data_IF_871336532214
#
_entry.id   IF_871336532214
#
_cell.length_a   1.000
_cell.length_b   1.000
_cell.length_c   1.000
_cell.angle_alpha   90.00
_cell.angle_beta   90.00
_cell.angle_gamma   90.00
#
_symmetry.space_group_name_H-M   'P 1'
#
loop_
_entity.id
_entity.type
_entity.pdbx_description
1 polymer ?
#
# COMPACT_ATOMS: atom_id res chain seq x y z
N UNK A 1 -0.81 -48.78 63.08
CA UNK A 1 0.17 -47.79 63.53
C UNK A 1 0.41 -47.26 62.07
N UNK A 2 0.17 -45.74 62.67
CA UNK A 2 0.38 -44.96 61.21
C UNK A 2 1.33 -43.83 61.91
N UNK A 3 2.60 -43.56 61.03
CA UNK A 3 3.87 -42.65 61.40
C UNK A 3 3.21 -41.30 60.03
N UNK A 4 3.21 -40.58 60.67
CA UNK A 4 2.76 -38.81 60.17
C UNK A 4 4.43 -38.06 59.66
N UNK A 5 4.15 -37.36 58.51
CA UNK A 5 4.98 -36.24 58.14
C UNK A 5 6.46 -36.42 57.71
N UNK A 6 6.91 -35.92 57.29
CA UNK A 6 7.68 -35.04 56.77
C UNK A 6 7.01 -33.71 55.47
N UNK A 7 7.61 -32.52 55.49
CA UNK A 7 7.02 -31.68 54.40
C UNK A 7 8.38 -31.37 53.33
N UNK A 8 7.82 -30.73 52.19
CA UNK A 8 8.51 -29.56 51.48
C UNK A 8 9.63 -29.53 50.60
N UNK A 9 9.58 -29.85 49.51
CA UNK A 9 10.73 -29.38 48.58
C UNK A 9 10.31 -29.55 47.35
N UNK A 10 10.18 -28.03 46.19
CA UNK A 10 10.30 -27.29 45.98
C UNK A 10 10.19 -26.62 45.04
N UNK A 11 10.23 -25.35 44.79
CA UNK A 11 9.66 -24.69 43.52
C UNK A 11 10.33 -24.90 42.43
N UNK A 12 9.17 -25.22 41.20
CA UNK A 12 9.63 -25.41 39.91
C UNK A 12 8.79 -24.46 39.10
N UNK A 13 9.14 -22.97 39.40
CA UNK A 13 8.82 -22.31 38.18
C UNK A 13 9.32 -22.40 37.16
N UNK A 14 8.71 -22.28 35.77
CA UNK A 14 8.94 -21.56 34.73
C UNK A 14 7.62 -21.86 33.56
N UNK A 15 7.60 -20.41 33.15
CA UNK A 15 6.64 -20.22 31.99
C UNK A 15 7.50 -21.18 30.70
N UNK A 16 6.12 -21.45 30.54
CA UNK A 16 6.47 -22.06 28.47
C UNK A 16 5.88 -20.41 28.08
N UNK A 17 6.52 -19.45 27.85
CA UNK A 17 6.15 -18.83 26.85
C UNK A 17 6.19 -19.01 25.13
N UNK A 18 5.02 -18.87 24.67
CA UNK A 18 4.28 -19.00 23.72
C UNK A 18 5.69 -18.27 22.27
N UNK A 19 6.31 -19.13 21.38
CA UNK A 19 6.57 -19.43 20.37
C UNK A 19 5.64 -18.95 19.43
N UNK A 20 4.90 -17.67 19.31
CA UNK A 20 4.36 -17.38 17.88
C UNK A 20 5.81 -16.60 17.44
N UNK A 21 5.75 -17.67 16.30
CA UNK A 21 6.96 -17.17 15.14
C UNK A 21 5.96 -16.48 14.53
N UNK A 22 5.65 -14.94 14.74
CA UNK A 22 5.36 -14.14 13.47
C UNK A 22 6.41 -13.93 12.21
N UNK A 23 5.62 -15.10 11.49
CA UNK A 23 6.12 -14.95 9.90
C UNK A 23 6.16 -13.39 9.50
N UNK A 24 6.88 -12.65 9.66
CA UNK A 24 6.63 -11.36 8.71
C UNK A 24 6.35 -11.50 7.86
N UNK A 25 5.55 -10.97 7.33
CA UNK A 25 5.51 -10.93 5.61
C UNK A 25 6.46 -10.47 5.19
N UNK A 26 7.02 -10.72 4.29
CA UNK A 26 8.13 -9.92 3.92
C UNK A 26 8.02 -8.62 3.09
N UNK A 27 8.10 -7.47 3.59
CA UNK A 27 8.04 -6.54 2.34
C UNK A 27 8.31 -6.35 1.48
N UNK A 28 7.47 -6.79 0.57
CA UNK A 28 7.76 -7.38 -1.18
C UNK A 28 8.25 -5.72 -1.18
N UNK A 29 9.82 -5.50 -1.09
CA UNK A 29 10.59 -4.31 -1.91
C UNK A 29 10.07 -4.37 -3.48
N UNK A 30 9.12 -3.55 -2.86
CA UNK A 30 8.76 -3.23 -4.66
C UNK A 30 9.74 -2.35 -5.53
N UNK A 31 10.74 -2.46 -6.02
CA UNK A 31 11.62 -1.63 -6.33
C UNK A 31 11.52 -0.56 -7.67
N UNK A 32 10.20 -1.61 -8.21
CA UNK A 32 10.41 -0.83 -9.88
C UNK A 32 8.45 -1.18 -10.04
N UNK A 33 8.36 -0.18 -10.28
CA UNK A 33 7.08 0.31 -10.97
C UNK A 33 6.77 -0.34 -12.47
N UNK A 34 6.03 -1.10 -13.10
CA UNK A 34 5.95 -2.18 -13.92
C UNK A 34 4.22 -1.32 -14.56
N UNK A 35 3.40 -0.79 -14.05
CA UNK A 35 2.48 -0.41 -14.42
C UNK A 35 1.67 0.85 -13.29
N UNK A 36 0.66 1.53 -14.34
CA UNK A 36 0.25 3.31 -13.41
C UNK A 36 -1.39 2.41 -13.84
N UNK A 37 -2.02 2.65 -13.02
CA UNK A 37 -3.97 2.70 -12.72
C UNK A 37 -4.08 4.37 -12.45
N UNK A 38 -4.57 5.10 -13.50
CA UNK A 38 -5.34 6.08 -13.09
C UNK A 38 -6.77 5.65 -11.93
N UNK A 39 -7.24 5.94 -10.90
CA UNK A 39 -8.43 5.82 -10.63
C UNK A 39 -9.47 7.26 -10.17
N UNK A 40 -10.55 7.39 -10.58
CA UNK A 40 -11.08 7.96 -10.23
C UNK A 40 -12.46 7.59 -9.13
N UNK A 41 -12.48 8.38 -8.38
CA UNK A 41 -12.85 7.44 -6.73
C UNK A 41 -12.51 5.86 -6.49
N UNK A 42 -13.84 5.06 -7.44
CA UNK A 42 -13.35 3.75 -7.52
C UNK A 42 -13.40 2.77 -8.50
N UNK A 43 -13.52 3.94 -9.90
CA UNK A 43 -13.43 3.28 -10.89
C UNK A 43 -11.68 3.52 -11.89
N UNK A 44 -11.34 2.09 -12.16
CA UNK A 44 -10.30 2.15 -13.00
C UNK A 44 -10.87 2.95 -14.30
N UNK A 45 -9.85 4.14 -14.45
CA UNK A 45 -10.38 4.75 -15.74
C UNK A 45 -9.14 4.65 -16.67
N UNK A 46 -7.89 4.00 -16.59
CA UNK A 46 -6.64 4.74 -17.50
C UNK A 46 -5.68 3.19 -16.94
N UNK A 47 -5.15 1.99 -17.58
CA UNK A 47 -4.51 1.05 -16.87
C UNK A 47 -3.09 0.95 -18.12
N UNK A 48 -2.12 1.58 -17.64
CA UNK A 48 -0.84 1.25 -18.55
C UNK A 48 -0.07 0.63 -17.92
N UNK A 49 1.09 -0.18 -18.70
CA UNK A 49 2.08 -0.88 -18.37
C UNK A 49 3.47 -0.14 -18.83
N UNK A 50 3.57 0.07 -19.93
CA UNK A 50 4.55 0.72 -20.45
C UNK A 50 4.60 1.83 -21.43
N UNK A 51 5.51 3.02 -21.10
CA UNK A 51 5.66 4.68 -21.71
C UNK A 51 5.06 5.23 -21.27
N UNK A 52 4.98 6.45 -21.52
CA UNK A 52 4.71 8.20 -21.00
C UNK A 52 3.04 7.90 -20.82
N UNK A 53 2.26 7.97 -19.84
CA UNK A 53 0.77 8.30 -20.29
C UNK A 53 0.33 9.84 -19.99
N UNK A 54 -0.43 10.47 -21.45
CA UNK A 54 -0.55 11.29 -21.63
C UNK A 54 -2.22 11.41 -21.61
N UNK A 55 -2.88 12.95 -20.74
CA UNK A 55 -4.83 12.76 -21.16
C UNK A 55 -4.94 13.90 -20.76
N UNK A 56 -6.07 13.68 -20.81
CA UNK A 56 -6.76 15.22 -20.82
C UNK A 56 -8.13 15.03 -20.31
N UNK A 57 -8.53 15.83 -19.02
CA UNK A 57 -9.77 15.86 -18.11
C UNK A 57 -10.66 16.76 -17.96
N UNK A 58 -11.42 16.94 -18.96
CA UNK A 58 -12.63 17.99 -19.03
C UNK A 58 -13.23 18.18 -17.63
N UNK A 59 -12.91 19.61 -17.45
CA UNK A 59 -14.00 20.08 -16.39
C UNK A 59 -14.72 21.01 -16.30
N UNK A 60 -15.96 21.12 -15.63
CA UNK A 60 -16.89 21.94 -16.20
C UNK A 60 -16.65 23.39 -14.77
N UNK A 61 -16.96 23.98 -15.12
CA UNK A 61 -16.87 25.66 -14.19
C UNK A 61 -18.30 25.04 -13.32
N UNK A 62 -17.48 25.24 -12.20
CA UNK A 62 -18.10 25.49 -10.59
C UNK A 62 -18.68 23.97 -10.22
N UNK A 63 -18.47 22.76 -10.44
CA UNK A 63 -18.12 21.51 -10.18
C UNK A 63 -16.81 21.35 -9.75
N UNK A 64 -17.35 20.33 -8.83
CA UNK A 64 -16.28 19.44 -8.35
C UNK A 64 -16.20 17.99 -9.11
N UNK A 65 -14.79 17.72 -9.11
CA UNK A 65 -14.77 16.24 -9.30
C UNK A 65 -14.06 15.32 -8.87
N UNK A 66 -14.81 14.12 -8.99
CA UNK A 66 -14.13 13.02 -8.04
C UNK A 66 -12.76 13.30 -7.76
N UNK A 67 -12.16 12.69 -6.19
CA UNK A 67 -10.41 12.38 -6.45
C UNK A 67 -10.18 11.63 -7.30
N UNK A 68 -8.83 11.77 -7.93
CA UNK A 68 -8.06 10.75 -8.75
C UNK A 68 -6.33 10.33 -7.84
N UNK A 69 -6.51 8.83 -8.36
CA UNK A 69 -5.67 8.14 -7.67
C UNK A 69 -4.53 7.88 -8.33
N UNK A 70 -3.38 7.99 -8.20
CA UNK A 70 -2.07 7.10 -9.35
C UNK A 70 -1.57 6.21 -8.67
N UNK A 71 -2.08 4.90 -8.73
CA UNK A 71 -1.80 3.85 -8.34
C UNK A 71 -0.61 2.86 -9.09
N UNK A 72 0.18 2.71 -8.61
CA UNK A 72 1.70 1.65 -9.27
C UNK A 72 1.32 0.29 -9.14
N UNK A 73 1.73 0.12 -10.42
CA UNK A 73 1.34 -1.88 -10.37
C UNK A 73 2.74 -2.21 -10.21
N UNK A 74 2.98 -3.17 -9.27
CA UNK A 74 4.41 -4.17 -10.04
C UNK A 74 4.18 -5.28 -11.13
N UNK A 75 5.04 -6.10 -11.52
CA UNK A 75 5.20 -6.79 -12.70
C UNK A 75 4.19 -8.16 -12.64
N UNK A 76 3.90 -8.28 -11.41
CA UNK A 76 2.41 -8.95 -10.53
C UNK A 76 1.02 -8.85 -10.99
N UNK A 77 0.90 -7.30 -11.59
CA UNK A 77 -0.23 -6.65 -11.04
C UNK A 77 -0.62 -5.92 -9.60
N UNK A 78 -0.15 -6.86 -8.71
CA UNK A 78 -0.37 -6.13 -7.17
C UNK A 78 0.17 -4.48 -7.08
N UNK A 79 -1.45 -3.51 -6.53
CA UNK A 79 -1.19 -2.12 -6.18
C UNK A 79 0.00 -2.37 -5.46
N UNK A 80 1.19 -1.47 -5.41
CA UNK A 80 1.67 -1.02 -4.51
C UNK A 80 2.24 0.51 -4.34
N UNK A 81 3.29 1.04 -3.19
CA UNK A 81 3.28 2.66 -3.01
C UNK A 81 4.74 2.08 -2.57
N UNK A 82 5.52 2.97 -3.91
CA UNK A 82 7.37 3.16 -3.99
C UNK A 82 7.48 3.54 -1.91
N UNK A 83 8.16 3.37 -1.74
CA UNK A 83 9.20 3.71 -0.13
C UNK A 83 9.55 5.52 -0.09
N UNK A 84 9.75 5.30 -1.41
CA UNK A 84 11.08 6.52 -1.80
C UNK A 84 10.59 7.32 -3.16
N UNK A 85 9.93 8.55 -3.27
CA UNK A 85 9.83 9.00 -4.32
C UNK A 85 10.44 9.15 -5.76
N UNK A 86 10.19 7.79 -6.74
CA UNK A 86 10.82 8.19 -7.53
C UNK A 86 10.39 8.61 -8.83
N UNK A 87 8.51 8.71 -8.60
CA UNK A 87 7.83 9.08 -9.65
C UNK A 87 7.20 10.70 -9.46
N UNK A 88 7.01 11.80 -10.17
CA UNK A 88 7.08 12.83 -10.50
C UNK A 88 5.31 12.41 -11.21
N UNK A 89 4.76 13.81 -10.84
CA UNK A 89 3.09 13.82 -11.50
C UNK A 89 3.15 15.00 -12.35
N UNK A 90 2.90 15.69 -12.91
CA UNK A 90 3.02 16.86 -13.06
C UNK A 90 1.45 16.98 -13.91
N UNK A 91 1.27 18.54 -13.85
CA UNK A 91 -0.22 18.47 -14.53
C UNK A 91 -0.20 20.04 -15.30
N UNK A 92 -0.34 20.15 -16.22
CA UNK A 92 -1.17 21.78 -16.63
C UNK A 92 -2.52 22.28 -16.76
N UNK A 93 -3.09 23.17 -16.83
CA UNK A 93 -3.97 23.62 -16.96
C UNK A 93 -4.25 24.61 -18.00
N UNK A 94 -4.99 24.33 -19.37
CA UNK A 94 -4.90 25.06 -20.33
C UNK A 94 -5.85 26.59 -19.75
N UNK A 95 -5.73 27.35 -20.24
CA UNK A 95 -6.85 28.44 -20.31
C UNK A 95 -7.43 28.74 -21.34
N UNK A 96 -8.39 27.61 -21.95
CA UNK A 96 -9.32 28.26 -23.10
C UNK A 96 -9.48 29.52 -23.62
N UNK A 97 -9.14 30.74 -22.60
CA UNK A 97 -9.71 31.97 -22.65
C UNK A 97 -8.20 32.62 -23.79
N UNK A 98 -7.23 31.84 -23.03
CA UNK A 98 -6.35 32.19 -23.98
C UNK A 98 -5.52 31.29 -24.69
N UNK A 99 -5.58 32.26 -26.04
CA UNK A 99 -5.28 31.91 -27.39
C UNK A 99 -3.76 32.31 -27.22
N UNK A 100 -2.67 31.64 -27.55
CA UNK A 100 -1.33 31.75 -27.89
C UNK A 100 -1.45 32.05 -29.38
#
# INVERSE_FOLDING_TARGET
MRRFRTLAAGALGALLFASLLLVQPAAAQHEEADGLVLRQGNVDIVTVWQGVVTGQLSLQPGNWTQPFDVILLDPAGDEFQPDEPAFSLGWSLGDPLITA
#
